data_IF_787054959448
#
_entry.id   IF_787054959448
#
_cell.length_a   1.000
_cell.length_b   1.000
_cell.length_c   1.000
_cell.angle_alpha   90.00
_cell.angle_beta   90.00
_cell.angle_gamma   90.00
#
_symmetry.space_group_name_H-M   'P 1'
#
loop_
_entity.id
_entity.type
_entity.pdbx_description
1 polymer ?
#
# COMPACT_ATOMS: atom_id res chain seq x y z
N UNK A 1 21.66 -14.25 6.35
CA UNK A 1 23.32 -14.61 5.81
C UNK A 1 24.00 -14.12 6.57
N UNK A 2 25.27 -15.13 7.30
CA UNK A 2 26.50 -14.16 7.90
C UNK A 2 27.12 -13.47 7.22
N UNK A 3 27.29 -12.32 7.84
CA UNK A 3 28.27 -11.33 7.12
C UNK A 3 29.69 -11.14 7.55
N UNK A 4 29.81 -11.38 8.68
CA UNK A 4 31.30 -11.38 9.80
C UNK A 4 30.23 -12.23 10.99
N UNK A 5 32.04 -12.46 11.44
CA UNK A 5 31.62 -13.14 13.06
C UNK A 5 32.61 -12.70 13.59
N UNK A 6 32.05 -12.28 15.05
CA UNK A 6 33.38 -11.67 15.92
C UNK A 6 33.62 -12.38 17.07
N UNK A 7 35.00 -12.38 16.91
CA UNK A 7 35.13 -13.51 18.04
C UNK A 7 36.54 -12.43 19.43
N UNK A 8 35.34 -12.66 20.35
CA UNK A 8 35.72 -11.79 21.95
C UNK A 8 37.00 -13.03 22.42
N UNK A 9 38.38 -13.04 22.43
CA UNK A 9 39.15 -13.28 23.03
C UNK A 9 38.84 -13.52 24.56
N UNK A 10 39.99 -14.86 25.26
CA UNK A 10 39.69 -14.29 26.77
C UNK A 10 41.25 -13.51 26.97
N UNK A 11 40.71 -12.23 28.22
CA UNK A 11 41.06 -11.01 28.29
C UNK A 11 42.29 -10.99 29.74
N UNK A 12 41.78 -12.62 30.13
CA UNK A 12 42.63 -12.65 31.84
C UNK A 12 43.52 -14.09 31.90
N UNK A 13 43.02 -14.95 31.16
CA UNK A 13 44.62 -16.17 30.88
C UNK A 13 43.98 -16.92 29.43
N UNK A 14 45.29 -17.01 29.23
CA UNK A 14 45.43 -18.61 28.09
C UNK A 14 45.22 -17.93 26.57
N UNK A 15 44.95 -16.69 26.06
CA UNK A 15 44.98 -15.82 24.86
C UNK A 15 45.21 -16.84 23.92
N UNK A 16 46.74 -17.09 23.81
CA UNK A 16 47.41 -17.67 22.69
C UNK A 16 46.29 -19.15 22.31
N UNK A 17 45.85 -20.23 23.28
CA UNK A 17 45.29 -20.97 22.89
C UNK A 17 44.24 -20.99 21.78
N UNK A 18 43.30 -20.25 21.28
CA UNK A 18 42.48 -20.07 20.32
C UNK A 18 43.08 -20.07 18.66
N UNK A 19 44.42 -19.63 18.79
CA UNK A 19 45.49 -20.09 17.65
C UNK A 19 45.92 -21.35 17.24
N UNK A 20 45.75 -21.36 16.13
CA UNK A 20 45.26 -20.95 14.67
C UNK A 20 43.43 -21.81 15.05
N UNK A 21 42.27 -21.02 14.43
CA UNK A 21 40.88 -21.55 14.73
C UNK A 21 40.13 -21.29 13.17
N UNK A 22 39.75 -21.87 13.08
CA UNK A 22 38.14 -21.88 11.84
C UNK A 22 36.82 -21.41 12.21
N UNK A 23 36.08 -20.79 11.65
CA UNK A 23 34.64 -20.31 11.14
C UNK A 23 34.47 -21.03 10.48
N UNK A 24 32.92 -22.16 10.70
CA UNK A 24 32.45 -22.79 9.22
C UNK A 24 31.06 -22.68 9.77
N UNK A 25 30.33 -22.48 8.94
CA UNK A 25 28.66 -21.74 8.54
C UNK A 25 27.94 -22.62 7.88
N UNK A 26 26.79 -23.44 8.05
CA UNK A 26 26.09 -24.17 7.47
C UNK A 26 24.72 -24.67 8.02
N UNK A 27 24.30 -25.91 7.19
CA UNK A 27 22.84 -26.24 7.96
C UNK A 27 22.98 -27.27 8.57
N UNK A 28 24.03 -27.73 8.43
CA UNK A 28 24.75 -29.16 9.43
C UNK A 28 25.20 -29.02 10.94
N UNK A 29 24.18 -29.26 12.13
CA UNK A 29 24.92 -29.79 13.41
C UNK A 29 26.44 -30.30 13.74
N UNK A 30 26.85 -31.09 12.66
CA UNK A 30 28.03 -31.49 12.44
C UNK A 30 29.22 -30.14 11.70
N UNK A 31 29.57 -29.29 12.60
CA UNK A 31 30.42 -28.22 12.24
C UNK A 31 31.47 -28.49 11.00
N UNK A 32 32.08 -30.03 11.55
CA UNK A 32 32.87 -29.64 10.51
C UNK A 32 32.83 -30.11 8.93
N UNK A 33 31.32 -30.77 9.10
CA UNK A 33 30.71 -30.86 7.52
C UNK A 33 30.48 -29.43 6.63
N UNK A 34 30.31 -28.53 7.92
CA UNK A 34 29.75 -26.85 7.12
C UNK A 34 31.10 -26.71 6.46
N UNK A 35 30.80 -25.63 5.14
CA UNK A 35 31.97 -24.97 4.68
C UNK A 35 32.71 -23.86 5.75
N UNK A 36 33.91 -23.94 5.24
CA UNK A 36 34.42 -23.03 6.36
C UNK A 36 34.44 -21.15 5.94
N UNK A 37 34.05 -20.52 6.30
CA UNK A 37 34.14 -19.28 6.80
C UNK A 37 35.98 -18.53 6.20
N UNK A 38 36.25 -18.39 5.03
CA UNK A 38 38.13 -18.16 5.12
C UNK A 38 38.30 -19.20 5.34
N UNK A 39 39.97 -19.20 5.75
CA UNK A 39 41.26 -19.84 6.08
C UNK A 39 41.49 -20.03 7.67
N UNK A 40 42.75 -20.17 7.78
CA UNK A 40 43.08 -20.21 9.13
C UNK A 40 43.09 -19.11 9.82
N UNK A 41 42.25 -18.84 11.29
CA UNK A 41 42.35 -17.29 11.41
C UNK A 41 43.50 -16.88 12.77
N UNK A 42 43.49 -16.28 13.35
CA UNK A 42 44.29 -16.23 13.99
C UNK A 42 44.27 -14.57 14.79
N UNK A 43 43.90 -14.19 16.29
CA UNK A 43 43.96 -13.15 17.33
C UNK A 43 45.14 -13.16 18.03
N UNK A 44 45.87 -11.62 17.31
CA UNK A 44 46.98 -10.82 17.82
C UNK A 44 46.75 -10.85 19.37
N UNK A 45 47.66 -11.21 19.97
CA UNK A 45 47.59 -11.56 21.72
C UNK A 45 47.21 -9.92 22.18
N UNK A 46 47.65 -9.05 21.65
CA UNK A 46 47.50 -7.73 21.48
C UNK A 46 45.78 -6.97 21.69
N UNK A 47 45.12 -7.90 20.76
CA UNK A 47 44.02 -7.79 20.44
C UNK A 47 42.87 -7.95 21.29
N UNK A 48 41.90 -7.42 22.25
CA UNK A 48 40.84 -8.57 22.24
C UNK A 48 39.74 -9.16 21.52
N UNK A 49 39.30 -8.74 20.15
CA UNK A 49 38.79 -9.26 19.55
C UNK A 49 39.05 -9.17 17.92
N UNK A 50 39.01 -10.39 17.03
CA UNK A 50 38.68 -10.25 15.78
C UNK A 50 37.31 -10.40 15.18
N UNK A 51 37.50 -9.63 13.84
CA UNK A 51 35.91 -9.55 12.93
C UNK A 51 36.63 -9.93 11.26
N UNK A 52 35.67 -11.20 11.05
CA UNK A 52 36.11 -12.17 10.29
C UNK A 52 34.95 -11.95 9.45
N UNK A 53 35.07 -11.32 7.87
CA UNK A 53 34.17 -11.29 7.28
C UNK A 53 33.72 -12.82 6.26
N UNK A 54 32.60 -12.94 6.36
CA UNK A 54 31.89 -14.00 5.90
C UNK A 54 31.52 -14.09 4.61
N UNK A 55 31.47 -13.39 3.97
CA UNK A 55 30.93 -12.84 2.53
C UNK A 55 29.22 -13.32 2.24
N UNK A 56 28.63 -13.38 3.08
CA UNK A 56 27.45 -13.58 3.37
C UNK A 56 27.18 -14.99 3.31
N UNK A 57 27.62 -15.92 4.16
CA UNK A 57 27.76 -17.61 3.61
C UNK A 57 26.06 -17.93 4.33
N UNK A 58 25.35 -18.50 3.94
CA UNK A 58 23.87 -19.06 4.72
C UNK A 58 24.27 -20.10 5.72
N UNK A 59 23.70 -20.62 6.54
CA UNK A 59 23.63 -21.19 7.36
C UNK A 59 22.91 -21.03 8.68
N UNK A 60 22.80 -22.19 9.17
CA UNK A 60 21.49 -22.30 10.56
C UNK A 60 22.59 -22.00 11.88
N UNK A 61 24.11 -22.91 11.50
CA UNK A 61 25.19 -22.98 12.79
C UNK A 61 26.50 -22.29 12.60
N UNK A 62 26.37 -22.00 13.10
CA UNK A 62 28.09 -21.30 13.02
C UNK A 62 29.01 -21.80 14.37
N UNK A 63 30.40 -22.54 14.09
CA UNK A 63 30.93 -22.95 14.58
C UNK A 63 32.51 -22.50 14.45
N UNK A 64 33.07 -22.62 15.62
CA UNK A 64 34.81 -21.74 16.03
C UNK A 64 34.93 -23.28 16.18
N UNK A 65 35.96 -23.80 15.20
CA UNK A 65 37.01 -24.80 15.54
C UNK A 65 38.37 -24.70 15.46
N UNK A 66 39.07 -25.58 15.91
CA UNK A 66 40.76 -25.56 16.69
C UNK A 66 41.05 -26.83 15.47
N UNK A 67 41.96 -26.49 14.71
CA UNK A 67 42.82 -27.54 13.92
C UNK A 67 43.81 -28.74 15.05
N UNK A 68 43.68 -29.28 14.91
CA UNK A 68 44.67 -30.31 15.43
C UNK A 68 43.88 -31.18 16.19
N UNK A 69 44.62 -32.58 17.02
CA UNK A 69 44.06 -33.49 18.00
C UNK A 69 44.04 -32.76 19.09
N UNK A 70 43.35 -33.14 20.58
CA UNK A 70 43.27 -32.78 21.94
C UNK A 70 43.59 -31.18 22.08
N UNK A 71 42.91 -30.52 21.52
CA UNK A 71 42.75 -28.69 21.93
C UNK A 71 41.69 -28.48 22.27
N UNK A 72 41.71 -27.60 23.26
CA UNK A 72 40.56 -27.33 24.30
C UNK A 72 40.36 -25.50 23.75
N UNK A 73 38.87 -25.48 23.36
CA UNK A 73 38.43 -24.23 22.90
C UNK A 73 38.65 -23.04 24.37
N UNK A 74 39.14 -21.99 24.27
CA UNK A 74 38.89 -21.44 25.16
C UNK A 74 38.86 -19.71 24.52
N UNK A 75 37.14 -18.98 24.61
CA UNK A 75 36.84 -18.07 24.00
C UNK A 75 36.11 -17.47 24.90
N UNK A 76 35.77 -15.85 24.93
CA UNK A 76 34.51 -15.08 25.55
C UNK A 76 33.18 -14.78 24.69
N UNK A 77 33.25 -14.37 24.12
CA UNK A 77 32.09 -14.44 22.91
C UNK A 77 32.09 -14.50 21.84
N UNK A 78 31.13 -14.92 21.11
CA UNK A 78 31.01 -15.16 19.70
C UNK A 78 30.27 -14.23 18.99
N UNK A 79 29.79 -13.18 18.35
CA UNK A 79 29.12 -12.31 17.79
C UNK A 79 29.21 -12.52 16.60
N UNK A 80 27.49 -12.64 16.12
CA UNK A 80 26.79 -12.69 14.54
C UNK A 80 26.43 -11.84 13.97
N UNK A 81 26.92 -11.03 12.76
CA UNK A 81 26.69 -10.08 12.48
C UNK A 81 25.96 -10.71 10.79
N UNK A 82 24.72 -9.96 10.16
CA UNK A 82 24.19 -10.91 9.14
C UNK A 82 24.33 -9.51 7.43
N UNK A 83 24.55 -9.83 6.51
CA UNK A 83 24.42 -9.06 5.73
C UNK A 83 22.89 -8.67 5.90
N UNK A 84 22.42 -7.13 5.36
CA UNK A 84 21.49 -6.95 5.19
C UNK A 84 21.07 -6.43 4.06
N UNK A 85 19.96 -6.99 3.87
CA UNK A 85 19.07 -6.94 2.08
C UNK A 85 17.45 -5.81 2.52
N UNK A 86 18.45 -4.39 2.68
CA UNK A 86 17.62 -3.02 2.55
C UNK A 86 16.49 -3.22 1.41
N UNK A 87 14.82 -2.67 2.01
CA UNK A 87 13.84 -2.80 1.31
C UNK A 87 13.95 -1.44 0.40
N UNK A 88 12.78 -1.61 -0.57
CA UNK A 88 13.04 -0.38 -1.30
C UNK A 88 12.34 0.93 -0.54
N UNK A 89 13.28 1.96 -0.66
CA UNK A 89 13.30 3.45 0.19
C UNK A 89 14.26 3.19 0.66
N UNK A 90 15.02 2.61 1.19
CA UNK A 90 16.23 2.45 1.88
C UNK A 90 18.18 2.09 0.93
N UNK A 91 18.47 2.84 1.68
CA UNK A 91 20.19 3.04 0.71
C UNK A 91 21.01 2.05 1.72
N UNK A 92 21.66 1.55 1.24
CA UNK A 92 22.74 0.26 1.83
C UNK A 92 24.15 0.69 2.12
N UNK A 93 24.81 0.91 3.33
CA UNK A 93 25.83 1.21 3.62
C UNK A 93 26.78 0.40 2.59
N UNK A 94 27.88 0.78 2.56
CA UNK A 94 29.05 0.44 1.91
C UNK A 94 29.82 -1.19 3.06
N UNK A 95 29.46 -0.89 4.20
CA UNK A 95 29.66 -1.58 5.32
C UNK A 95 28.83 -2.90 4.90
N UNK A 96 28.14 -2.96 4.03
CA UNK A 96 26.53 -4.47 3.90
C UNK A 96 25.72 -4.66 4.87
N UNK A 97 26.02 -3.91 6.60
CA UNK A 97 25.44 -4.13 7.04
C UNK A 97 24.29 -3.41 7.67
N UNK A 98 24.69 -1.57 7.47
CA UNK A 98 23.53 -0.44 7.70
C UNK A 98 22.72 0.10 6.18
N UNK A 99 21.21 0.21 7.01
CA UNK A 99 20.41 0.66 5.99
C UNK A 99 19.84 1.83 6.35
N UNK A 100 20.17 2.93 5.65
CA UNK A 100 19.80 4.27 6.20
C UNK A 100 18.30 4.27 5.14
N UNK A 101 17.82 5.34 5.49
CA UNK A 101 16.92 6.08 4.38
C UNK A 101 17.04 6.75 3.13
N UNK A 102 16.53 6.51 2.28
CA UNK A 102 17.27 6.71 0.80
C UNK A 102 17.77 8.22 0.72
N UNK A 103 16.85 9.20 1.21
CA UNK A 103 17.25 10.36 1.14
C UNK A 103 17.97 10.93 2.24
N UNK A 104 18.42 10.42 2.88
CA UNK A 104 20.10 10.44 4.09
C UNK A 104 21.40 10.56 2.79
N UNK A 105 21.44 9.96 1.77
CA UNK A 105 22.37 9.59 1.02
C UNK A 105 22.55 11.38 0.88
N UNK A 106 23.69 11.46 0.86
CA UNK A 106 24.44 12.97 0.05
C UNK A 106 23.72 14.07 0.71
N UNK A 107 23.29 14.57 2.40
CA UNK A 107 22.76 15.20 2.37
C UNK A 107 23.52 16.26 3.58
N UNK A 108 25.04 15.43 3.63
CA UNK A 108 25.69 16.64 4.19
C UNK A 108 25.97 15.80 5.59
N UNK A 109 25.61 14.79 6.26
CA UNK A 109 25.75 14.35 7.74
C UNK A 109 25.79 12.89 7.26
N UNK A 110 26.67 12.60 7.78
CA UNK A 110 27.26 10.57 8.61
C UNK A 110 26.45 10.19 9.33
N UNK A 111 25.25 9.59 8.07
CA UNK A 111 24.29 8.09 8.93
C UNK A 111 24.87 6.93 8.78
N UNK A 112 25.66 6.85 7.90
CA UNK A 112 26.51 5.41 7.74
C UNK A 112 27.34 5.52 8.85
N UNK A 113 27.69 4.26 9.62
CA UNK A 113 29.05 3.86 10.47
C UNK A 113 30.16 3.93 9.51
N UNK A 114 30.23 4.13 8.05
CA UNK A 114 31.66 4.04 7.30
C UNK A 114 31.49 5.57 6.34
N UNK A 115 30.50 6.72 6.55
CA UNK A 115 30.49 7.40 5.86
C UNK A 115 29.83 7.30 4.30
N UNK A 116 29.62 6.11 4.01
CA UNK A 116 29.45 5.54 2.86
C UNK A 116 28.56 6.17 1.94
N UNK A 117 27.67 7.10 2.67
CA UNK A 117 26.10 7.62 2.19
C UNK A 117 26.55 9.33 1.45
N UNK A 118 27.99 9.87 1.99
CA UNK A 118 28.37 10.83 1.51
C UNK A 118 29.83 10.96 0.92
N UNK A 119 30.00 9.56 0.72
CA UNK A 119 30.84 9.11 -0.58
C UNK A 119 30.03 9.35 -1.97
N UNK A 120 30.93 9.47 -3.35
CA UNK A 120 30.39 8.96 -4.38
C UNK A 120 29.00 9.69 -5.24
N UNK A 121 28.97 11.17 -4.47
CA UNK A 121 27.50 12.10 -4.33
C UNK A 121 27.51 12.38 -6.17
N UNK A 122 28.10 12.19 -6.81
CA UNK A 122 28.54 12.26 -7.91
C UNK A 122 26.90 12.14 -9.15
N UNK A 123 26.43 13.38 -9.91
CA UNK A 123 25.44 13.72 -10.62
C UNK A 123 25.71 14.03 -12.12
N UNK A 124 24.21 12.85 -12.82
CA UNK A 124 24.64 12.68 -14.09
C UNK A 124 23.53 12.71 -14.71
N UNK A 125 23.83 13.31 -15.82
CA UNK A 125 22.72 13.28 -16.93
C UNK A 125 21.63 11.96 -17.57
N UNK A 126 20.58 12.23 -17.13
CA UNK A 126 19.77 10.72 -17.74
C UNK A 126 19.83 10.50 -19.27
N UNK A 127 20.14 9.52 -19.39
CA UNK A 127 20.53 8.87 -20.94
C UNK A 127 19.13 9.13 -21.52
N UNK A 128 19.28 9.66 -23.01
CA UNK A 128 18.61 10.23 -24.15
C UNK A 128 17.51 9.69 -24.57
N UNK A 129 18.07 8.09 -24.16
CA UNK A 129 16.98 6.84 -24.27
C UNK A 129 15.77 7.04 -23.97
N UNK A 130 15.54 7.72 -22.74
CA UNK A 130 14.21 7.67 -21.44
C UNK A 130 13.37 8.80 -21.85
N UNK A 131 13.75 9.88 -22.82
CA UNK A 131 12.72 10.68 -23.16
C UNK A 131 12.73 11.66 -21.80
N UNK A 132 12.79 11.80 -20.98
CA UNK A 132 12.46 12.34 -19.52
C UNK A 132 13.01 14.13 -20.01
N UNK A 133 12.62 14.99 -19.50
CA UNK A 133 13.08 16.78 -19.53
C UNK A 133 14.26 16.50 -18.54
N UNK A 134 15.11 17.34 -19.34
CA UNK A 134 16.53 16.56 -19.00
C UNK A 134 16.93 17.64 -17.67
N UNK A 135 17.01 16.62 -16.52
CA UNK A 135 17.42 17.12 -15.09
C UNK A 135 18.64 16.03 -14.81
N UNK A 136 19.47 16.52 -13.90
CA UNK A 136 20.93 15.94 -13.34
C UNK A 136 19.88 15.35 -12.68
N UNK A 137 20.54 13.77 -12.57
CA UNK A 137 19.94 12.19 -11.99
C UNK A 137 21.20 12.11 -10.35
N UNK A 138 21.03 11.74 -9.77
CA UNK A 138 22.03 11.09 -8.85
C UNK A 138 21.37 9.35 -8.71
N UNK A 139 21.76 8.47 -8.70
CA UNK A 139 22.00 7.21 -8.20
C UNK A 139 22.67 6.68 -6.99
N UNK A 140 22.66 5.44 -6.54
CA UNK A 140 21.38 4.72 -6.53
C UNK A 140 20.27 5.14 -6.17
N UNK A 141 18.75 4.89 -6.98
CA UNK A 141 17.64 5.71 -6.45
C UNK A 141 17.14 4.18 -5.05
N UNK A 142 15.43 4.85 -5.23
CA UNK A 142 14.96 4.37 -3.74
C UNK A 142 14.62 2.90 -4.15
N UNK A 143 14.37 2.47 -5.50
CA UNK A 143 13.86 1.21 -6.40
C UNK A 143 15.76 0.46 -6.26
N UNK A 144 16.59 0.93 -5.82
CA UNK A 144 17.86 0.04 -5.73
C UNK A 144 19.17 0.12 -6.36
N UNK A 145 18.26 0.57 -8.03
CA UNK A 145 19.07 0.84 -9.12
C UNK A 145 19.99 1.84 -8.94
N UNK A 146 21.44 0.97 -9.29
CA UNK A 146 22.63 2.22 -8.81
C UNK A 146 23.26 2.31 -10.72
N UNK A 147 22.62 2.34 -11.73
CA UNK A 147 23.33 2.75 -12.58
C UNK A 147 22.01 2.33 -13.81
N UNK A 148 21.70 3.21 -14.96
CA UNK A 148 20.92 3.31 -15.57
C UNK A 148 20.73 2.25 -16.82
N UNK A 149 21.58 0.99 -16.79
CA UNK A 149 21.84 -0.21 -17.05
C UNK A 149 20.67 -0.78 -16.48
N UNK A 150 21.40 -0.98 -15.18
CA UNK A 150 20.45 -1.66 -14.32
C UNK A 150 18.66 -1.24 -14.23
N UNK A 151 18.47 0.19 -14.60
CA UNK A 151 17.22 0.60 -14.65
C UNK A 151 16.77 0.00 -15.99
N UNK A 152 17.61 -0.16 -17.01
CA UNK A 152 17.06 -0.58 -18.58
C UNK A 152 16.77 -1.77 -18.37
N UNK A 153 17.23 -2.89 -17.38
CA UNK A 153 16.67 -4.39 -17.31
C UNK A 153 15.71 -4.65 -16.23
N UNK A 154 15.07 -3.62 -15.47
CA UNK A 154 14.41 -3.43 -14.31
C UNK A 154 12.56 -3.61 -15.06
N UNK A 155 11.55 -4.36 -13.96
CA UNK A 155 10.10 -3.67 -14.18
C UNK A 155 10.27 -2.01 -14.03
N UNK A 156 11.14 -1.45 -13.37
CA UNK A 156 10.96 -0.09 -13.59
C UNK A 156 10.85 0.70 -14.90
N UNK A 157 10.94 0.16 -15.83
CA UNK A 157 10.90 0.61 -17.13
C UNK A 157 9.84 0.37 -17.39
N UNK A 158 9.08 -0.87 -17.32
CA UNK A 158 7.80 -1.02 -17.78
C UNK A 158 6.72 0.21 -16.54
N UNK A 159 7.04 0.34 -15.56
CA UNK A 159 6.91 1.61 -14.68
C UNK A 159 6.27 3.04 -15.59
N UNK A 160 7.55 3.34 -16.29
CA UNK A 160 8.03 4.46 -16.72
C UNK A 160 7.26 4.25 -18.50
N UNK A 161 7.28 3.32 -19.24
CA UNK A 161 6.70 3.03 -20.27
C UNK A 161 4.84 3.24 -20.22
N UNK A 162 4.21 2.25 -19.43
CA UNK A 162 3.12 2.30 -18.89
C UNK A 162 2.50 3.27 -18.44
N UNK A 163 3.38 4.29 -17.98
CA UNK A 163 2.70 6.01 -17.53
C UNK A 163 2.64 6.46 -18.68
N UNK A 164 3.29 6.41 -19.99
CA UNK A 164 3.06 7.10 -21.09
C UNK A 164 1.62 6.97 -22.03
N UNK A 165 0.80 5.57 -21.98
CA UNK A 165 -0.21 5.08 -22.10
C UNK A 165 -1.36 5.71 -21.58
N UNK A 166 -1.90 5.83 -20.64
CA UNK A 166 -2.19 6.97 -19.28
C UNK A 166 -3.25 7.77 -19.82
N UNK A 167 -4.34 7.05 -20.44
CA UNK A 167 -5.43 7.95 -21.66
C UNK A 167 -6.62 7.70 -20.51
N UNK A 168 -6.52 8.79 -18.80
CA UNK A 168 -7.40 8.13 -18.07
C UNK A 168 -7.54 8.03 -16.54
N UNK A 169 -8.68 8.15 -15.87
CA UNK A 169 -8.31 8.08 -14.22
C UNK A 169 -7.37 8.53 -13.57
N UNK A 170 -6.01 8.72 -13.74
CA UNK A 170 -4.49 8.64 -12.69
C UNK A 170 -4.72 10.17 -12.59
N UNK A 171 -3.81 10.61 -11.22
CA UNK A 171 -3.38 11.80 -11.36
C UNK A 171 -2.45 12.56 -12.49
N UNK A 172 -2.81 13.76 -13.09
CA UNK A 172 -2.05 14.24 -14.14
C UNK A 172 -0.05 14.34 -13.73
N UNK A 173 0.30 14.75 -12.74
CA UNK A 173 1.34 14.45 -12.10
C UNK A 173 2.30 13.03 -11.82
N UNK A 174 1.26 11.81 -12.66
CA UNK A 174 1.79 10.52 -11.88
C UNK A 174 2.94 10.17 -12.52
N UNK A 175 3.05 10.72 -14.56
CA UNK A 175 4.55 10.65 -14.84
C UNK A 175 5.82 10.93 -14.40
N UNK A 176 5.06 11.67 -14.08
CA UNK A 176 6.63 13.02 -13.26
C UNK A 176 7.26 12.55 -12.12
N UNK A 177 6.18 11.93 -11.41
CA UNK A 177 6.96 11.53 -10.22
C UNK A 177 7.14 10.18 -10.25
N UNK A 178 7.12 9.68 -10.42
CA UNK A 178 7.73 8.06 -11.18
C UNK A 178 8.70 8.33 -11.75
N UNK A 179 9.10 9.86 -12.63
CA UNK A 179 9.86 9.61 -13.04
C UNK A 179 11.27 10.05 -12.34
N UNK A 180 10.57 10.89 -11.17
CA UNK A 180 11.35 11.25 -10.25
C UNK A 180 11.96 10.42 -9.03
N UNK A 181 11.12 9.39 -8.85
CA UNK A 181 11.62 8.14 -7.89
C UNK A 181 12.52 7.36 -8.24
N UNK A 182 12.20 7.26 -9.85
CA UNK A 182 13.26 6.09 -11.02
C UNK A 182 14.78 6.99 -10.79
N UNK A 183 14.70 8.53 -11.42
CA UNK A 183 15.75 9.20 -11.52
C UNK A 183 15.30 10.44 -10.26
N UNK A 184 16.01 10.05 -9.42
CA UNK A 184 16.02 11.02 -8.07
C UNK A 184 16.78 12.50 -9.08
N UNK A 185 15.96 13.83 -8.70
CA UNK A 185 16.89 14.61 -8.77
C UNK A 185 18.49 14.90 -7.96
N UNK A 186 19.32 15.82 -8.83
CA UNK A 186 19.92 16.21 -8.03
C UNK A 186 20.61 17.80 -7.70
N UNK A 187 20.64 18.13 -6.96
CA UNK A 187 20.76 19.81 -6.63
C UNK A 187 22.47 19.94 -6.16
N UNK A 188 22.68 20.91 -7.96
CA UNK A 188 24.00 21.29 -8.06
C UNK A 188 24.39 23.06 -7.82
N UNK A 189 25.00 23.36 -7.66
CA UNK A 189 25.60 24.40 -7.31
C UNK A 189 25.37 25.13 -8.44
N UNK A 190 24.51 26.78 -9.12
CA UNK A 190 24.55 27.62 -10.11
C UNK A 190 25.99 27.28 -11.21
N UNK A 191 26.79 27.71 -10.72
CA UNK A 191 28.11 27.67 -11.13
C UNK A 191 29.10 26.25 -11.84
N UNK A 192 28.01 25.27 -11.59
CA UNK A 192 28.69 23.78 -11.76
C UNK A 192 28.10 23.12 -12.93
N UNK A 193 26.54 23.93 -12.86
CA UNK A 193 25.51 23.36 -13.69
C UNK A 193 26.09 23.00 -15.72
N UNK A 194 26.77 23.64 -16.01
CA UNK A 194 27.52 23.60 -17.28
C UNK A 194 28.32 22.38 -17.44
N UNK A 195 28.73 22.03 -16.36
CA UNK A 195 30.13 21.97 -16.21
C UNK A 195 29.89 20.26 -16.25
N UNK A 196 28.78 19.42 -15.97
CA UNK A 196 28.54 17.83 -15.84
C UNK A 196 28.66 17.46 -16.63
N UNK A 197 29.81 16.87 -17.40
CA UNK A 197 29.75 15.95 -18.78
C UNK A 197 29.22 14.68 -18.82
N UNK A 198 29.14 13.73 -19.74
CA UNK A 198 28.39 12.44 -19.38
C UNK A 198 29.62 11.29 -19.62
N UNK A 199 30.93 11.81 -19.31
CA UNK A 199 31.98 10.91 -19.27
C UNK A 199 33.49 11.25 -17.98
N UNK A 200 33.45 11.91 -17.62
CA UNK A 200 34.50 12.40 -16.87
C UNK A 200 34.17 12.95 -15.26
N UNK A 201 34.42 12.06 -14.05
CA UNK A 201 34.23 12.70 -13.42
C UNK A 201 35.11 13.50 -12.72
N UNK A 202 34.85 14.65 -12.92
CA UNK A 202 35.12 16.07 -11.65
C UNK A 202 34.38 16.60 -10.62
N UNK A 203 35.20 16.65 -9.53
CA UNK A 203 34.70 17.20 -8.79
C UNK A 203 33.38 18.35 -8.32
N UNK A 204 33.68 18.88 -9.82
CA UNK A 204 32.12 20.22 -9.63
C UNK A 204 30.98 19.40 -9.88
N UNK A 205 30.31 18.12 -10.23
CA UNK A 205 29.23 17.79 -9.99
C UNK A 205 28.93 16.93 -8.84
N UNK A 206 29.54 17.45 -8.16
CA UNK A 206 29.06 16.72 -6.70
C UNK A 206 27.84 17.59 -5.88
N UNK A 207 26.56 16.95 -5.95
CA UNK A 207 25.60 17.84 -5.37
C UNK A 207 25.05 16.78 -4.14
N UNK A 208 23.41 17.32 -4.27
CA UNK A 208 22.50 17.09 -2.94
C UNK A 208 21.81 15.71 -3.74
N UNK A 209 21.31 14.60 -3.10
CA UNK A 209 20.07 13.86 -3.97
C UNK A 209 18.90 14.62 -3.52
N UNK A 210 17.92 14.77 -4.21
CA UNK A 210 16.38 15.34 -3.88
C UNK A 210 15.80 13.98 -4.54
N UNK A 211 15.30 13.51 -3.61
CA UNK A 211 14.04 13.12 -3.77
C UNK A 211 12.14 13.48 -3.79
N UNK A 212 11.27 12.95 -4.49
CA UNK A 212 10.12 13.51 -3.79
C UNK A 212 10.03 14.12 -2.89
N UNK A 213 8.96 14.89 -2.41
CA UNK A 213 8.52 15.11 -1.18
C UNK A 213 7.38 14.13 -0.78
N UNK A 214 7.75 13.64 0.19
CA UNK A 214 6.34 13.14 0.87
C UNK A 214 5.05 13.55 0.16
N UNK A 215 4.60 14.63 0.64
CA UNK A 215 3.71 15.54 0.72
C UNK A 215 2.61 15.54 -1.15
N UNK A 216 3.87 14.93 -2.31
CA UNK A 216 3.44 14.96 -3.33
C UNK A 216 3.15 13.49 -3.61
N UNK A 217 4.05 12.98 -3.01
CA UNK A 217 3.49 11.16 -3.08
C UNK A 217 1.99 10.70 -2.95
N UNK A 218 1.40 11.55 -1.61
CA UNK A 218 0.40 11.49 -0.94
C UNK A 218 -0.77 12.02 -1.90
N UNK A 219 -0.42 13.09 -2.44
CA UNK A 219 -1.29 13.33 -3.61
C UNK A 219 -1.06 12.44 -4.68
N UNK A 220 -0.04 11.98 -5.26
CA UNK A 220 -0.53 11.60 -6.77
C UNK A 220 -1.16 9.64 -6.57
N UNK A 221 -0.67 9.39 -5.09
CA UNK A 221 -1.08 8.15 -4.71
C UNK A 221 -2.57 8.16 -4.08
N UNK A 222 -3.00 9.59 -4.26
CA UNK A 222 -4.70 9.72 -3.45
C UNK A 222 -5.57 9.16 -5.01
N UNK A 223 -5.41 9.16 -5.89
CA UNK A 223 -6.04 8.97 -7.15
C UNK A 223 -5.56 7.56 -7.91
N UNK A 224 -4.33 7.22 -7.49
CA UNK A 224 -4.03 6.11 -8.25
C UNK A 224 -4.88 4.32 -7.70
N UNK A 225 -4.83 3.42 -8.78
CA UNK A 225 -4.79 2.33 -8.33
C UNK A 225 -3.95 1.23 -7.36
N UNK A 226 -4.24 0.41 -6.38
CA UNK A 226 -3.59 -0.46 -5.40
C UNK A 226 -2.37 -0.90 -5.92
N UNK A 227 -2.27 -1.80 -7.70
CA UNK A 227 -1.44 -2.05 -8.02
C UNK A 227 -0.17 -1.10 -8.31
N UNK A 228 -0.29 0.18 -8.37
CA UNK A 228 0.85 1.12 -8.40
C UNK A 228 1.40 1.55 -7.23
N UNK A 229 0.72 0.97 -5.71
CA UNK A 229 1.52 1.58 -4.87
C UNK A 229 2.31 0.34 -4.10
N UNK A 230 1.81 -0.62 -4.58
CA UNK A 230 2.64 -2.26 -4.31
C UNK A 230 3.98 -2.02 -4.89
N UNK A 231 3.90 -1.41 -6.34
CA UNK A 231 5.47 -1.02 -6.98
C UNK A 231 6.08 -0.14 -6.50
N UNK A 232 5.37 0.66 -5.82
CA UNK A 232 6.91 2.05 -5.50
C UNK A 232 6.67 1.86 -3.95
N UNK A 233 8.36 2.84 -3.54
CA UNK A 233 8.29 3.04 -2.06
C UNK A 233 7.29 3.37 -1.57
N UNK A 234 6.52 2.95 0.18
CA UNK A 234 5.36 4.00 0.80
C UNK A 234 6.15 5.61 1.14
N UNK A 235 5.04 5.97 1.07
CA UNK A 235 5.27 7.54 0.91
C UNK A 235 5.81 7.94 2.36
N UNK A 236 5.94 7.29 3.48
CA UNK A 236 6.38 7.37 4.68
C UNK A 236 7.89 7.45 4.43
N UNK A 237 8.48 6.84 3.59
CA UNK A 237 9.83 6.49 3.19
C UNK A 237 10.44 7.91 2.73
N UNK A 238 9.17 8.66 1.67
CA UNK A 238 10.07 10.20 1.61
C UNK A 238 10.39 10.88 2.32
N UNK A 239 10.90 12.29 2.01
CA UNK A 239 11.39 13.07 2.98
C UNK A 239 10.45 14.18 3.24
N UNK A 240 10.63 14.73 4.03
CA UNK A 240 9.67 16.18 4.34
C UNK A 240 10.32 17.21 4.05
N UNK A 241 9.55 18.67 3.98
CA UNK A 241 10.31 19.40 3.40
C UNK A 241 11.60 20.23 4.14
N UNK A 242 11.70 20.08 5.83
CA UNK A 242 12.45 20.31 6.59
C UNK A 242 13.87 19.33 5.72
N UNK A 243 13.40 18.45 5.33
CA UNK A 243 14.90 17.49 4.75
C UNK A 243 15.46 17.35 3.45
N UNK A 244 15.07 18.48 2.73
CA UNK A 244 15.03 19.16 1.50
C UNK A 244 14.74 18.20 0.78
N UNK A 245 13.66 18.57 -0.03
CA UNK A 245 12.99 17.09 -0.98
C UNK A 245 12.46 18.40 -2.34
N UNK A 246 12.43 17.14 -3.48
CA UNK A 246 11.69 17.94 -4.70
C UNK A 246 10.30 17.78 -5.07
N UNK A 247 9.88 19.58 -4.73
CA UNK A 247 8.07 19.18 -5.36
C UNK A 247 8.46 19.70 -6.97
N UNK A 248 7.53 19.33 -7.80
CA UNK A 248 6.40 20.08 -9.03
C UNK A 248 6.64 21.56 -8.41
N UNK A 249 6.72 22.80 -9.50
CA UNK A 249 6.33 24.10 -9.37
C UNK A 249 4.69 23.99 -9.94
N UNK A 250 4.02 24.30 -8.63
CA UNK A 250 2.87 24.33 -8.32
C UNK A 250 2.08 25.54 -9.47
N UNK A 251 1.00 24.60 -10.48
CA UNK A 251 0.44 25.91 -11.33
C UNK A 251 -0.29 27.01 -10.73
N UNK A 252 0.16 27.74 -11.49
CA UNK A 252 -0.51 29.54 -11.14
C UNK A 252 -1.30 29.64 -12.04
N UNK A 253 -2.35 30.40 -11.80
CA UNK A 253 -3.85 31.09 -12.95
C UNK A 253 -4.42 32.41 -11.73
N UNK A 254 -4.12 33.60 -12.62
CA UNK A 254 -4.90 34.54 -12.31
C UNK A 254 -3.99 35.16 -10.95
N UNK A 255 -2.71 34.74 -10.66
CA UNK A 255 -2.01 34.89 -9.35
C UNK A 255 -2.12 33.81 -8.14
N UNK A 256 -3.21 32.83 -8.67
CA UNK A 256 -3.86 32.27 -7.28
C UNK A 256 -2.92 30.66 -7.84
N UNK A 257 -2.50 30.20 -6.57
CA UNK A 257 -1.64 28.95 -6.88
C UNK A 257 -3.08 27.66 -7.22
N UNK A 258 -3.10 26.97 -8.01
CA UNK A 258 -3.75 25.91 -7.81
C UNK A 258 -3.22 24.60 -7.65
N UNK A 259 -4.47 23.17 -7.39
CA UNK A 259 -4.06 21.72 -7.09
C UNK A 259 -4.54 21.56 -7.89
N UNK A 260 -3.80 19.80 -8.36
CA UNK A 260 -5.14 18.66 -8.89
C UNK A 260 -5.28 17.94 -7.75
N UNK A 261 -6.17 16.81 -7.50
CA UNK A 261 -6.77 15.80 -7.06
C UNK A 261 -7.30 16.17 -5.51
N UNK A 262 -6.71 15.90 -4.35
CA UNK A 262 -7.34 16.47 -2.98
C UNK A 262 -6.62 17.50 -2.84
N UNK A 263 -5.56 17.78 -2.81
CA UNK A 263 -5.02 19.05 -2.77
C UNK A 263 -4.00 18.82 -1.41
N UNK A 264 -3.67 17.15 -1.46
CA UNK A 264 -2.68 17.45 -0.43
C UNK A 264 -1.25 17.45 -0.46
N UNK A 265 -0.89 17.97 -1.94
CA UNK A 265 0.34 18.39 -2.52
C UNK A 265 -0.37 20.24 -2.22
N UNK A 266 -0.90 20.77 -1.77
CA UNK A 266 -0.93 21.91 -2.37
C UNK A 266 -0.30 22.94 -1.24
N UNK A 267 0.72 24.23 -1.56
CA UNK A 267 1.15 25.37 -1.20
C UNK A 267 1.13 26.49 -1.33
N UNK A 268 -0.69 26.64 -1.73
CA UNK A 268 -0.73 28.14 -1.92
C UNK A 268 -1.14 28.78 -0.19
N UNK A 269 -1.06 30.24 -0.66
CA UNK A 269 -1.25 31.45 0.21
C UNK A 269 -2.60 32.18 0.53
N UNK A 270 -3.84 30.77 0.32
CA UNK A 270 -5.19 30.84 0.44
C UNK A 270 -5.56 30.88 2.10
N UNK A 271 -5.84 31.73 2.58
CA UNK A 271 -6.37 31.46 4.31
C UNK A 271 -7.74 32.25 4.59
N UNK A 272 -8.98 31.82 3.67
CA UNK A 272 -10.04 32.28 3.84
C UNK A 272 -11.13 31.16 3.50
N UNK A 273 -11.88 30.63 4.34
CA UNK A 273 -13.31 29.85 3.78
C UNK A 273 -13.75 30.41 2.07
N UNK A 274 -14.69 29.39 1.43
CA UNK A 274 -15.61 29.80 0.84
C UNK A 274 -16.76 30.25 1.36
N UNK A 275 -16.65 30.47 3.02
CA UNK A 275 -18.15 31.47 3.42
C UNK A 275 -17.43 32.50 3.82
N UNK A 276 -16.41 33.37 3.66
CA UNK A 276 -15.56 34.40 3.93
C UNK A 276 -14.97 34.38 5.53
N UNK A 277 -15.16 33.27 6.01
CA UNK A 277 -14.44 33.01 7.37
C UNK A 277 -12.72 33.24 7.33
N UNK A 278 -12.34 33.72 8.11
CA UNK A 278 -11.08 33.75 8.56
C UNK A 278 -10.54 32.39 8.68
N UNK A 279 -9.31 31.88 8.37
CA UNK A 279 -8.63 30.79 9.10
C UNK A 279 -7.76 30.82 10.45
N UNK A 280 -7.90 30.19 10.87
CA UNK A 280 -7.05 30.05 11.98
C UNK A 280 -5.22 29.30 12.08
N UNK A 281 -4.25 29.76 12.89
CA UNK A 281 -3.31 29.52 12.70
C UNK A 281 -3.47 27.79 12.90
N UNK A 282 -2.80 27.12 12.03
CA UNK A 282 -2.04 25.73 12.72
C UNK A 282 -1.23 25.47 14.37
N UNK A 283 -1.94 25.58 15.07
CA UNK A 283 -1.22 25.95 16.42
C UNK A 283 -1.45 24.80 17.50
N UNK A 284 -2.09 23.57 16.78
CA UNK A 284 -2.40 22.48 17.49
C UNK A 284 -0.62 21.73 17.15
N UNK A 285 0.26 21.38 18.05
CA UNK A 285 1.76 21.11 18.34
C UNK A 285 1.45 19.04 17.75
N UNK A 286 0.11 18.69 18.42
CA UNK A 286 0.20 17.62 17.93
C UNK A 286 -0.13 16.97 16.32
N UNK A 287 -0.82 18.24 15.70
CA UNK A 287 -0.98 18.39 13.95
C UNK A 287 -0.05 18.60 13.20
N UNK A 288 1.25 19.18 13.84
CA UNK A 288 2.46 19.49 13.35
C UNK A 288 3.01 18.44 13.63
N UNK A 289 2.98 17.37 14.40
CA UNK A 289 3.78 16.25 14.92
C UNK A 289 3.43 14.93 14.05
N UNK A 290 2.42 14.78 13.72
CA UNK A 290 1.55 13.86 13.23
C UNK A 290 1.74 14.45 11.53
N UNK A 291 1.62 15.59 11.45
CA UNK A 291 1.67 15.36 9.56
C UNK A 291 2.82 16.66 9.48
N UNK A 292 4.31 16.09 9.79
CA UNK A 292 5.28 16.91 9.65
C UNK A 292 5.76 17.38 7.79
N UNK A 293 5.17 16.72 7.26
CA UNK A 293 5.14 16.83 5.58
C UNK A 293 4.20 17.83 4.96
N UNK A 294 3.46 18.10 5.59
CA UNK A 294 2.01 18.91 5.14
C UNK A 294 2.24 20.43 5.15
N UNK A 295 3.39 21.20 5.35
CA UNK A 295 3.89 22.21 5.45
C UNK A 295 2.68 23.32 6.25
N UNK A 296 2.05 22.90 7.50
CA UNK A 296 1.09 23.68 8.01
C UNK A 296 1.82 24.88 8.35
N UNK A 297 2.31 26.01 7.54
CA UNK A 297 2.73 26.88 8.17
C UNK A 297 1.46 27.85 7.82
N UNK A 298 1.35 28.89 9.34
CA UNK A 298 0.73 30.37 9.48
C UNK A 298 -0.51 29.95 9.42
N UNK A 299 -1.74 30.13 8.96
CA UNK A 299 -2.90 30.08 8.61
C UNK A 299 -3.37 29.53 7.60
N UNK A 300 -2.70 29.25 6.52
CA UNK A 300 -3.00 28.57 5.42
C UNK A 300 -3.73 27.75 5.09
N UNK A 301 -4.73 27.39 4.16
CA UNK A 301 -5.24 25.94 4.07
C UNK A 301 -4.41 24.91 3.47
N UNK A 302 -4.56 23.56 3.79
CA UNK A 302 -4.27 22.54 3.91
C UNK A 302 -4.98 21.13 3.45
N UNK A 303 -4.08 20.04 3.30
CA UNK A 303 -5.18 18.49 3.01
C UNK A 303 -4.28 17.80 3.56
N UNK A 304 -3.58 17.69 4.94
CA UNK A 304 -2.83 16.54 5.50
C UNK A 304 -3.77 14.92 5.47
N UNK A 305 -4.92 15.37 5.54
CA UNK A 305 -5.76 13.75 6.34
C UNK A 305 -6.07 13.13 4.94
N UNK A 306 -5.79 13.80 3.35
CA UNK A 306 -6.32 13.47 2.40
C UNK A 306 -7.87 13.41 2.09
N UNK A 307 -8.65 14.30 2.44
CA UNK A 307 -10.13 14.88 2.48
C UNK A 307 -10.33 15.09 0.86
N UNK A 308 -11.09 15.31 0.57
CA UNK A 308 -12.20 15.70 -1.03
C UNK A 308 -10.90 17.35 -1.42
N UNK A 309 -10.58 18.51 -0.66
CA UNK A 309 -9.78 19.30 -0.85
C UNK A 309 -9.39 19.77 0.02
N UNK A 310 -8.55 20.91 -0.04
CA UNK A 310 -7.61 21.47 1.33
C UNK A 310 -8.67 22.41 1.63
N UNK A 311 -8.62 22.35 3.08
CA UNK A 311 -9.33 22.97 4.48
C UNK A 311 -8.60 23.75 5.20
N UNK A 312 -9.31 24.43 5.80
CA UNK A 312 -8.53 25.38 6.87
C UNK A 312 -9.69 25.62 8.55
N UNK A 313 -8.72 25.69 9.51
CA UNK A 313 -9.29 25.28 10.48
C UNK A 313 -10.18 27.26 11.03
N UNK A 314 -11.37 27.29 11.77
CA UNK A 314 -12.15 28.32 11.79
C UNK A 314 -12.56 28.12 13.70
N UNK A 315 -12.66 29.36 14.30
CA UNK A 315 -13.15 29.96 15.64
C UNK A 315 -14.59 29.31 15.77
N UNK A 316 -15.18 28.57 14.98
CA UNK A 316 -16.49 27.98 14.88
C UNK A 316 -16.71 27.13 16.32
N UNK A 317 -16.28 26.83 17.06
CA UNK A 317 -16.66 25.74 18.41
C UNK A 317 -17.87 25.19 17.96
N UNK A 318 -18.44 25.22 17.20
CA UNK A 318 -19.55 24.26 16.72
C UNK A 318 -19.80 22.98 17.54
N UNK A 319 -20.58 22.29 18.59
CA UNK A 319 -20.39 21.42 18.68
C UNK A 319 -20.69 20.74 18.21
N UNK A 320 -19.74 19.10 17.76
CA UNK A 320 -19.48 18.57 16.70
C UNK A 320 -19.33 17.43 16.60
N UNK A 321 -19.74 16.16 16.28
CA UNK A 321 -19.05 14.67 16.38
C UNK A 321 -18.53 14.26 15.46
N UNK A 322 -17.17 13.74 16.30
CA UNK A 322 -15.95 13.14 15.82
C UNK A 322 -16.42 12.15 14.64
N UNK A 323 -15.57 12.39 13.57
CA UNK A 323 -15.05 11.05 12.30
C UNK A 323 -15.10 9.46 12.91
N UNK A 324 -16.02 8.65 12.50
CA UNK A 324 -15.38 7.17 13.17
C UNK A 324 -14.59 6.32 12.37
N UNK A 325 -13.92 7.05 10.84
CA UNK A 325 -14.34 5.84 9.86
C UNK A 325 -15.28 5.45 9.11
N UNK A 326 -15.03 5.01 7.83
CA UNK A 326 -15.85 3.56 7.06
C UNK A 326 -15.91 2.65 7.68
N UNK A 327 -17.16 1.87 7.80
CA UNK A 327 -16.81 0.73 8.00
C UNK A 327 -16.56 -0.48 7.45
N UNK A 328 -15.90 -1.48 7.98
CA UNK A 328 -15.10 -2.32 7.25
C UNK A 328 -15.61 -3.29 6.16
N UNK A 329 -15.38 -3.07 4.73
CA UNK A 329 -16.18 -3.17 3.44
C UNK A 329 -17.03 -2.27 3.05
N UNK A 330 -17.22 -0.76 3.67
CA UNK A 330 -17.89 -0.22 3.02
C UNK A 330 -17.54 1.46 2.71
N UNK A 331 -18.17 2.43 3.00
CA UNK A 331 -17.97 3.50 2.19
C UNK A 331 -18.75 5.09 2.95
N UNK A 332 -18.34 5.82 3.05
CA UNK A 332 -19.41 6.75 3.93
C UNK A 332 -19.27 8.37 2.83
N UNK A 333 -20.15 8.67 3.35
CA UNK A 333 -20.39 10.10 2.31
C UNK A 333 -21.38 11.03 3.15
N UNK A 334 -20.96 12.26 3.54
CA UNK A 334 -19.46 12.98 3.00
C UNK A 334 -18.63 12.63 3.58
N UNK A 335 -17.62 12.57 3.34
CA UNK A 335 -16.14 12.15 4.30
C UNK A 335 -15.90 13.43 4.91
N UNK A 336 -15.86 13.98 6.39
CA UNK A 336 -15.50 14.74 6.89
C UNK A 336 -14.73 14.59 8.10
N UNK A 337 -14.01 15.70 8.68
CA UNK A 337 -13.63 15.02 10.39
C UNK A 337 -14.93 15.41 11.50
N UNK A 338 -14.99 16.05 10.95
CA UNK A 338 -16.27 16.48 11.76
C UNK A 338 -17.31 16.95 11.34
N UNK A 339 -18.61 16.43 12.40
CA UNK A 339 -19.67 16.78 11.76
C UNK A 339 -20.46 18.25 12.36
N UNK A 340 -21.37 18.77 11.81
CA UNK A 340 -22.19 19.63 12.82
C UNK A 340 -23.53 19.10 13.22
N UNK A 341 -24.21 19.48 14.28
CA UNK A 341 -25.22 19.08 14.80
C UNK A 341 -26.49 19.27 13.92
N UNK A 342 -26.80 18.04 13.37
CA UNK A 342 -28.36 17.72 12.72
C UNK A 342 -27.30 17.07 10.90
N UNK A 343 -26.41 17.36 11.01
CA UNK A 343 -25.63 16.78 9.85
C UNK A 343 -25.88 14.75 9.75
N UNK A 344 -25.76 14.77 8.49
CA UNK A 344 -26.11 13.18 7.99
C UNK A 344 -24.78 12.83 7.38
N UNK A 345 -24.53 11.63 7.81
CA UNK A 345 -23.59 10.43 7.77
C UNK A 345 -24.68 9.29 6.69
N UNK A 346 -24.31 9.21 5.37
CA UNK A 346 -24.69 8.29 4.68
C UNK A 346 -23.70 6.72 4.69
N UNK A 347 -24.04 5.79 5.01
CA UNK A 347 -22.58 4.66 4.90
C UNK A 347 -23.86 3.71 3.92
N UNK A 348 -22.61 2.97 3.04
CA UNK A 348 -22.83 2.00 1.82
C UNK A 348 -21.73 0.84 2.01
N UNK A 349 -21.98 -0.12 1.70
CA UNK A 349 -21.03 -1.39 1.27
C UNK A 349 -20.96 -1.44 0.20
N UNK A 350 -19.30 -2.08 0.07
CA UNK A 350 -18.79 -1.76 -1.46
C UNK A 350 -19.50 -3.35 -2.03
N UNK A 351 -19.27 -3.45 -3.14
CA UNK A 351 -20.07 -4.86 -4.17
C UNK A 351 -19.95 -5.58 -3.48
N UNK A 352 -21.29 -6.77 -3.22
CA UNK A 352 -21.35 -8.39 -2.43
C UNK A 352 -21.30 -8.40 -0.95
N UNK A 353 -21.33 -7.45 -0.52
CA UNK A 353 -21.59 -6.68 0.95
C UNK A 353 -23.06 -6.11 1.30
N UNK A 354 -23.53 -6.13 1.96
CA UNK A 354 -24.74 -5.55 2.67
C UNK A 354 -24.77 -4.79 4.27
N UNK A 355 -25.20 -3.95 4.70
CA UNK A 355 -25.80 -3.21 5.99
C UNK A 355 -26.48 -4.29 6.68
N UNK A 356 -25.67 -4.74 8.23
CA UNK A 356 -26.08 -5.79 8.94
C UNK A 356 -27.75 -5.44 9.41
N UNK A 357 -28.68 -6.25 9.85
CA UNK A 357 -30.15 -6.34 10.62
C UNK A 357 -29.98 -5.10 11.32
N UNK A 358 -30.79 -3.86 11.47
CA UNK A 358 -31.33 -3.02 12.40
C UNK A 358 -30.41 -1.48 12.36
N UNK A 359 -29.40 -1.76 11.94
CA UNK A 359 -28.67 -0.24 11.10
C UNK A 359 -29.39 0.40 10.22
N UNK A 360 -29.76 1.84 10.72
CA UNK A 360 -29.96 2.82 9.39
C UNK A 360 -28.77 3.02 8.38
N UNK A 361 -29.31 3.16 7.50
CA UNK A 361 -28.22 3.88 6.21
C UNK A 361 -27.44 5.16 6.53
N UNK A 362 -28.58 5.89 7.29
CA UNK A 362 -28.05 7.29 7.49
C UNK A 362 -28.44 7.48 8.88
N UNK A 363 -26.96 7.96 9.76
CA UNK A 363 -27.11 8.80 10.82
C UNK A 363 -26.77 9.51 10.84
N UNK A 364 -27.25 10.32 11.92
CA UNK A 364 -27.49 12.18 12.27
C UNK A 364 -26.34 12.11 13.50
N UNK A 365 -25.45 13.67 13.35
CA UNK A 365 -24.84 14.12 14.47
C UNK A 365 -25.66 14.78 15.45
N UNK A 366 -26.07 14.30 16.89
CA UNK A 366 -26.51 15.14 18.00
C UNK A 366 -26.15 15.41 19.19
N UNK A 367 -26.89 16.64 19.49
CA UNK A 367 -26.34 16.98 20.93
C UNK A 367 -25.71 16.48 21.58
N UNK A 368 -24.51 15.89 22.30
CA UNK A 368 -24.37 15.27 23.64
C UNK A 368 -24.60 15.76 24.82
N UNK A 369 -24.99 15.27 26.08
CA UNK A 369 -25.20 15.78 27.50
C UNK A 369 -23.98 16.96 28.00
N UNK A 370 -23.08 16.77 27.40
CA UNK A 370 -22.23 17.90 27.56
C UNK A 370 -21.75 18.90 26.24
N UNK A 371 -21.50 20.15 26.90
CA UNK A 371 -21.81 21.70 26.37
C UNK A 371 -20.97 21.57 24.97
N UNK A 372 -20.13 20.61 25.19
CA UNK A 372 -18.93 20.95 23.66
C UNK A 372 -18.67 19.37 23.37
N UNK A 373 -19.59 18.16 23.19
CA UNK A 373 -19.30 17.35 23.07
C UNK A 373 -20.77 16.80 21.60
N UNK A 374 -20.67 16.51 20.31
CA UNK A 374 -21.60 15.59 19.79
C UNK A 374 -21.51 14.39 19.79
N UNK A 375 -22.63 13.88 20.22
CA UNK A 375 -22.44 12.34 20.02
C UNK A 375 -23.76 11.74 18.66
N UNK A 376 -23.06 10.87 17.62
CA UNK A 376 -23.90 10.04 17.01
C UNK A 376 -24.95 9.50 17.66
N UNK A 377 -26.45 9.26 16.81
CA UNK A 377 -27.45 8.46 17.21
C UNK A 377 -27.73 6.84 17.10
N UNK A 378 -26.62 6.59 16.50
CA UNK A 378 -26.31 5.20 16.71
C UNK A 378 -25.12 5.07 16.74
N UNK A 379 -24.35 3.53 16.76
CA UNK A 379 -23.07 3.02 16.75
C UNK A 379 -22.71 2.89 15.18
N UNK A 380 -21.43 2.67 14.63
CA UNK A 380 -21.22 2.71 13.35
C UNK A 380 -21.61 1.30 12.78
N UNK A 381 -21.98 1.17 11.88
CA UNK A 381 -22.75 -0.08 10.69
C UNK A 381 -21.86 -0.92 10.60
N UNK A 382 -21.91 -2.10 10.67
CA UNK A 382 -21.15 -3.40 9.85
C UNK A 382 -21.53 -3.54 8.59
N UNK A 383 -20.59 -3.81 7.30
CA UNK A 383 -20.78 -4.40 6.44
C UNK A 383 -20.97 -6.04 6.73
N UNK A 384 -21.87 -7.07 6.39
CA UNK A 384 -21.57 -8.32 5.87
C UNK A 384 -21.56 -8.60 4.24
N UNK A 385 -20.78 -9.54 4.21
CA UNK A 385 -21.56 -10.59 2.83
C UNK A 385 -22.90 -10.78 3.00
N UNK A 386 -22.64 -10.05 1.44
CA UNK A 386 -24.42 -10.63 0.98
C UNK A 386 -24.30 -11.94 0.05
N UNK A 387 -24.29 -13.23 0.99
CA UNK A 387 -24.35 -14.23 0.78
C UNK A 387 -25.52 -15.02 -0.42
N UNK A 388 -26.81 -14.12 0.22
CA UNK A 388 -28.02 -14.26 -1.57
C UNK A 388 -27.46 -13.75 -2.84
N UNK A 389 -27.23 -12.35 -2.38
CA UNK A 389 -26.41 -11.68 -4.16
C UNK A 389 -25.11 -12.07 -5.05
N UNK A 390 -24.20 -13.04 -3.73
CA UNK A 390 -22.88 -13.95 -4.36
C UNK A 390 -23.69 -14.99 -4.89
N UNK A 391 -24.46 -15.78 -4.50
CA UNK A 391 -25.55 -16.90 -4.86
C UNK A 391 -25.59 -17.08 -5.63
N UNK A 392 -26.57 -15.53 -5.83
CA UNK A 392 -27.15 -15.63 -7.46
C UNK A 392 -26.41 -15.27 -8.38
N UNK A 393 -25.23 -14.68 -8.10
CA UNK A 393 -24.17 -14.05 -9.24
C UNK A 393 -23.61 -15.44 -9.63
N UNK A 394 -23.13 -16.07 -8.91
CA UNK A 394 -22.33 -17.69 -8.79
C UNK A 394 -23.56 -18.35 -10.24
N UNK A 395 -24.62 -18.72 -9.50
CA UNK A 395 -25.81 -19.24 -10.32
C UNK A 395 -26.25 -18.97 -11.74
N UNK A 396 -26.28 -17.78 -11.73
CA UNK A 396 -27.11 -17.16 -12.92
C UNK A 396 -25.90 -16.72 -13.58
N UNK A 397 -24.62 -15.95 -13.15
CA UNK A 397 -24.06 -15.65 -14.42
C UNK A 397 -23.72 -16.30 -15.57
N UNK A 398 -23.32 -17.61 -15.60
CA UNK A 398 -23.18 -18.27 -16.46
C UNK A 398 -24.87 -19.63 -17.18
N UNK A 399 -25.56 -18.86 -16.12
CA UNK A 399 -26.81 -20.05 -16.46
C UNK A 399 -27.36 -19.39 -17.77
N UNK A 400 -27.52 -19.97 -18.44
CA UNK A 400 -28.80 -19.81 -20.06
C UNK A 400 -30.02 -20.66 -19.57
N UNK A 401 -30.77 -19.07 -19.52
CA UNK A 401 -32.41 -19.83 -18.67
C UNK A 401 -33.38 -20.22 -20.09
N UNK A 402 -32.97 -20.23 -21.49
CA UNK A 402 -33.37 -20.40 -22.62
C UNK A 402 -32.80 -22.16 -23.20
N UNK A 403 -32.41 -22.85 -22.22
CA UNK A 403 -31.90 -24.12 -22.38
C UNK A 403 -32.41 -24.98 -21.59
N UNK A 404 -32.91 -26.15 -22.27
CA UNK A 404 -33.31 -27.01 -20.90
C UNK A 404 -32.01 -27.69 -20.62
N UNK A 405 -32.29 -28.19 -19.15
CA UNK A 405 -31.56 -28.49 -18.10
C UNK A 405 -30.68 -29.83 -18.53
N UNK A 406 -31.76 -31.39 -19.19
CA UNK A 406 -30.94 -32.24 -19.77
C UNK A 406 -31.69 -32.47 -20.54
N UNK A 407 -31.57 -33.19 -21.58
CA UNK A 407 -32.35 -34.19 -22.93
C UNK A 407 -33.64 -34.24 -22.38
N UNK A 408 -34.15 -35.09 -20.98
CA UNK A 408 -34.96 -35.93 -20.51
C UNK A 408 -35.34 -35.01 -18.71
N UNK A 409 -36.00 -34.32 -18.66
CA UNK A 409 -36.54 -34.05 -17.91
C UNK A 409 -38.01 -34.18 -17.38
N UNK A 410 -37.57 -34.72 -15.85
CA UNK A 410 -38.88 -35.33 -15.37
C UNK A 410 -39.92 -34.08 -14.54
N UNK A 411 -40.76 -34.26 -14.67
CA UNK A 411 -41.61 -32.99 -14.05
C UNK A 411 -42.88 -33.36 -13.13
N UNK A 412 -42.72 -33.27 -12.16
CA UNK A 412 -44.17 -34.08 -11.13
C UNK A 412 -44.86 -32.27 -11.32
N UNK A 413 -45.88 -32.82 -11.27
CA UNK A 413 -47.12 -31.96 -10.97
C UNK A 413 -48.00 -32.21 -10.03
N UNK A 414 -48.34 -31.22 -9.22
CA UNK A 414 -50.11 -30.98 -8.61
C UNK A 414 -50.67 -30.31 -8.60
N UNK A 415 -51.63 -30.63 -8.67
CA UNK A 415 -52.99 -29.60 -9.05
C UNK A 415 -54.10 -30.01 -8.57
N UNK A 416 -54.82 -28.57 -7.81
CA UNK A 416 -55.76 -28.42 -7.23
C UNK A 416 -56.85 -27.50 -7.79
N UNK A 417 -58.08 -27.95 -7.77
CA UNK A 417 -58.84 -26.88 -8.20
C UNK A 417 -59.47 -26.19 -7.15
N UNK A 418 -59.21 -24.52 -7.26
CA UNK A 418 -59.66 -23.85 -5.66
C UNK A 418 -60.99 -23.42 -5.75
N UNK A 419 -61.47 -23.32 -7.19
CA UNK A 419 -63.01 -23.14 -7.30
C UNK A 419 -63.56 -23.20 -8.42
N UNK A 420 -64.77 -24.03 -8.85
CA UNK A 420 -65.39 -24.11 -10.04
C UNK A 420 -66.35 -22.74 -10.22
N UNK A 421 -65.68 -21.72 -11.06
CA UNK A 421 -66.56 -20.47 -11.29
C UNK A 421 -67.53 -20.27 -12.02
N UNK A 422 -67.75 -21.47 -12.74
CA UNK A 422 -69.17 -21.86 -13.45
C UNK A 422 -69.04 -23.08 -14.81
N UNK A 423 -70.10 -23.83 -14.37
CA UNK A 423 -70.58 -24.67 -15.51
C UNK A 423 -71.60 -24.43 -16.85
N UNK A 424 -71.23 -24.23 -17.71
CA UNK A 424 -72.37 -23.71 -19.26
C UNK A 424 -72.30 -25.15 -19.64
N UNK A 425 -73.50 -26.00 -19.26
CA UNK A 425 -73.94 -27.25 -19.69
C UNK A 425 -74.20 -27.29 -21.49
N UNK A 426 -75.23 -26.17 -21.77
CA UNK A 426 -75.47 -26.37 -23.33
C UNK A 426 -74.48 -25.58 -23.95
N UNK A 427 -73.15 -25.08 -23.83
CA UNK A 427 -72.55 -24.83 -24.61
C UNK A 427 -71.20 -25.89 -24.19
N UNK A 428 -71.12 -26.58 -23.05
CA UNK A 428 -69.98 -27.63 -23.12
C UNK A 428 -69.10 -26.91 -22.33
N UNK A 429 -68.65 -25.54 -21.46
CA UNK A 429 -67.78 -25.07 -20.88
C UNK A 429 -67.60 -25.05 -19.12
N UNK A 430 -66.38 -25.52 -19.12
CA UNK A 430 -66.39 -24.70 -17.65
C UNK A 430 -65.03 -24.09 -17.35
N UNK A 431 -65.20 -23.01 -16.40
CA UNK A 431 -64.84 -22.37 -16.02
C UNK A 431 -64.25 -22.43 -14.54
N UNK A 432 -63.10 -22.44 -13.88
CA UNK A 432 -62.15 -22.91 -12.92
C UNK A 432 -60.93 -22.15 -12.81
N UNK A 433 -61.11 -21.86 -11.25
CA UNK A 433 -59.66 -21.47 -11.03
C UNK A 433 -59.02 -22.56 -10.23
N UNK A 434 -57.43 -22.80 -10.84
CA UNK A 434 -56.24 -24.10 -10.81
C UNK A 434 -55.36 -23.35 -9.73
N UNK A 435 -54.75 -24.21 -8.90
CA UNK A 435 -53.72 -24.03 -8.64
C UNK A 435 -52.67 -25.27 -8.83
N UNK A 436 -51.58 -24.82 -9.59
CA UNK A 436 -50.80 -25.78 -10.18
C UNK A 436 -49.41 -25.58 -9.76
N UNK A 437 -49.29 -26.60 -8.52
CA UNK A 437 -47.57 -26.28 -8.66
C UNK A 437 -46.83 -27.08 -9.71
N UNK A 438 -45.59 -27.14 -9.85
CA UNK A 438 -44.71 -28.04 -10.76
C UNK A 438 -43.47 -28.55 -9.86
N UNK A 439 -42.91 -29.18 -10.02
CA UNK A 439 -41.38 -29.62 -9.79
C UNK A 439 -40.78 -30.21 -10.37
N UNK A 440 -39.51 -29.34 -10.85
CA UNK A 440 -38.33 -29.99 -11.99
C UNK A 440 -36.60 -29.98 -10.97
N UNK A 441 -35.84 -30.93 -11.88
CA UNK A 441 -34.56 -30.93 -10.86
C UNK A 441 -33.59 -30.50 -12.21
N UNK A 442 -33.19 -29.77 -12.09
CA UNK A 442 -31.34 -28.70 -12.57
C UNK A 442 -30.47 -29.14 -11.92
N UNK A 443 -29.78 -30.11 -12.58
CA UNK A 443 -28.05 -30.40 -12.13
C UNK A 443 -27.56 -28.72 -11.99
N UNK A 444 -27.70 -27.55 -12.85
CA UNK A 444 -26.80 -26.49 -12.85
C UNK A 444 -26.58 -25.69 -11.68
N UNK A 445 -28.18 -25.65 -11.25
CA UNK A 445 -28.61 -24.76 -10.14
C UNK A 445 -28.30 -25.87 -8.90
N UNK A 446 -27.05 -25.64 -8.69
CA UNK A 446 -26.42 -26.62 -7.42
C UNK A 446 -25.52 -25.60 -6.54
N UNK A 447 -25.55 -25.85 -5.42
CA UNK A 447 -24.24 -25.01 -4.35
C UNK A 447 -24.47 -25.77 -2.82
N UNK A 448 -23.35 -25.63 -2.30
CA UNK A 448 -23.05 -26.06 -0.59
C UNK A 448 -23.25 -25.33 -0.11
N UNK A 449 -24.45 -25.02 0.98
CA UNK A 449 -24.72 -24.25 1.86
C UNK A 449 -23.90 -23.82 2.90
N UNK A 450 -22.80 -24.87 2.96
CA UNK A 450 -22.17 -24.11 4.26
C UNK A 450 -21.09 -22.99 3.65
N UNK A 451 -20.94 -22.58 2.25
CA UNK A 451 -20.15 -21.27 1.46
C UNK A 451 -20.93 -20.27 1.43
N UNK A 452 -22.49 -20.33 1.95
CA UNK A 452 -23.30 -19.02 1.29
C UNK A 452 -24.43 -18.84 2.91
N UNK A 453 -23.56 -18.76 3.72
CA UNK A 453 -24.49 -18.61 5.16
C UNK A 453 -25.62 -19.72 5.54
N UNK A 454 -25.39 -20.79 5.35
CA UNK A 454 -26.42 -22.03 5.17
C UNK A 454 -27.93 -21.92 4.84
N UNK A 455 -27.84 -21.49 3.14
CA UNK A 455 -28.95 -20.50 2.87
C UNK A 455 -28.91 -22.18 1.92
N UNK A 456 -30.31 -22.88 2.56
CA UNK A 456 -30.61 -23.98 1.56
C UNK A 456 -31.90 -23.74 0.82
N UNK A 457 -32.53 -22.93 0.74
CA UNK A 457 -33.74 -22.35 -0.30
C UNK A 457 -33.17 -20.69 -1.10
N UNK A 458 -33.72 -20.69 -2.15
CA UNK A 458 -33.03 -19.42 -3.04
C UNK A 458 -34.22 -19.07 -3.96
N UNK A 459 -34.84 -18.42 -3.99
CA UNK A 459 -36.04 -17.66 -5.07
C UNK A 459 -35.30 -16.49 -5.93
N UNK A 460 -35.76 -16.87 -7.00
CA UNK A 460 -35.43 -16.53 -8.34
C UNK A 460 -36.93 -15.81 -9.46
N UNK A 461 -36.53 -14.30 -9.77
CA UNK A 461 -37.67 -14.90 -11.01
C UNK A 461 -37.13 -15.38 -11.94
N UNK A 462 -39.01 -15.99 -12.51
CA UNK A 462 -39.20 -17.09 -13.32
C UNK A 462 -38.34 -17.13 -14.72
N UNK A 463 -38.10 -16.01 -14.81
CA UNK A 463 -37.18 -15.52 -16.35
C UNK A 463 -36.13 -15.77 -16.54
N UNK A 464 -35.59 -15.86 -15.22
CA UNK A 464 -34.12 -16.06 -14.80
C UNK A 464 -33.52 -17.49 -15.00
N UNK A 465 -34.47 -18.20 -14.87
CA UNK A 465 -34.07 -19.64 -14.84
C UNK A 465 -35.06 -19.97 -16.27
N UNK A 466 -34.51 -21.46 -16.43
CA UNK A 466 -35.58 -22.23 -17.27
C UNK A 466 -36.52 -22.63 -16.99
N UNK A 467 -37.98 -22.27 -17.74
CA UNK A 467 -39.23 -23.01 -17.61
C UNK A 467 -40.09 -24.09 -18.26
N UNK A 468 -39.82 -25.15 -17.71
CA UNK A 468 -41.44 -25.95 -18.78
C UNK A 468 -42.29 -25.29 -19.44
N UNK A 469 -42.73 -24.88 -20.71
CA UNK A 469 -43.92 -24.49 -21.17
C UNK A 469 -44.84 -25.18 -21.73
N UNK A 470 -46.21 -25.07 -20.86
CA UNK A 470 -46.85 -26.33 -20.63
C UNK A 470 -48.24 -25.58 -21.44
N UNK A 471 -48.94 -26.23 -22.42
CA UNK A 471 -50.18 -25.82 -22.67
C UNK A 471 -51.68 -26.77 -22.16
N UNK A 472 -52.53 -26.46 -22.11
CA UNK A 472 -53.68 -27.56 -21.56
C UNK A 472 -54.31 -27.34 -22.61
N UNK A 473 -54.61 -28.79 -23.41
CA UNK A 473 -55.19 -29.28 -24.21
C UNK A 473 -56.18 -30.34 -23.91
N UNK A 474 -57.31 -29.73 -24.31
CA UNK A 474 -58.67 -30.43 -24.30
C UNK A 474 -58.75 -31.78 -24.78
N UNK A 475 -58.49 -33.08 -24.50
CA UNK A 475 -58.88 -34.15 -25.54
C UNK A 475 -60.19 -34.62 -25.70
#
# INVERSE_FOLDING_TARGET
MVGRVIIINRGDCCQERINPFNIHIGDSELIHTNPKCGGDHQIDVSQPSISVPCEGMKGRYVGVRLPGPSRTLTLCEVHISGIVKCSPGYFRCADKYTCILSWRRCDGTSDCPDRSDEERCVCSRIPEDFQLNSRLTMLPNPMKQTTAEEIRNSSAVELLNSSYSIAGEHHPELREFVSTVIFPGCNVTKENLHHCPSSNITASCVGRQLLPCRSWCEEVFSMSEALMRDLLPPCELFPSPQHACWNPEPAVKDTEVCYHGTGTNYRGAWSTTTSGAKSLEWSDDNYKAEYPWANLDKNYCRNPTGLERPFCLTEDDSVSCADRGPPIYGKRTPSKRFYLLEEKVTYTCNDGYMLEYGYPREVRCRQGNSSSAGVWEYHMPTCSVNYKRRLQKELLGTYSASLAPDENVTINFWGEVEQIVNLDEKKEQLLASLIIDFTWYDARLKWNPKYYGDIETFSVPGKDIWIPAFTLKRK
#
